data_IF_469711467586
#
_entry.id   IF_469711467586
#
_cell.length_a   1.000
_cell.length_b   1.000
_cell.length_c   1.000
_cell.angle_alpha   90.00
_cell.angle_beta   90.00
_cell.angle_gamma   90.00
#
_symmetry.space_group_name_H-M   'P 1'
#
loop_
_entity.id
_entity.type
_entity.pdbx_description
1 polymer ?
#
# COMPACT_ATOMS: atom_id res chain seq x y z
N UNK A 1 1.09 11.75 45.78
CA UNK A 1 1.71 10.47 45.08
C UNK A 1 0.88 10.74 43.47
N UNK A 2 1.70 10.49 42.27
CA UNK A 2 0.88 10.42 41.62
C UNK A 2 -0.07 9.31 41.20
N UNK A 3 -0.63 9.27 40.28
CA UNK A 3 -2.03 8.40 40.17
C UNK A 3 -1.38 7.42 38.92
N UNK A 4 -2.42 6.26 38.71
CA UNK A 4 -1.35 5.11 37.71
C UNK A 4 -2.24 5.10 36.30
N UNK A 5 -2.96 5.60 36.10
CA UNK A 5 -3.58 6.43 34.77
C UNK A 5 -2.55 7.04 33.96
N UNK A 6 -2.09 6.12 32.75
CA UNK A 6 -1.32 6.63 31.90
C UNK A 6 -1.88 7.52 31.00
N UNK A 7 -3.12 7.72 30.83
CA UNK A 7 -3.38 8.96 29.90
C UNK A 7 -3.47 10.56 30.60
N UNK A 8 -3.10 10.65 31.62
CA UNK A 8 -3.02 11.65 32.75
C UNK A 8 -1.52 12.09 33.12
N UNK A 9 -1.38 13.35 32.46
CA UNK A 9 0.20 14.23 32.48
C UNK A 9 -0.09 14.29 34.46
N UNK A 10 0.78 13.80 35.35
CA UNK A 10 0.04 14.31 36.89
C UNK A 10 0.96 15.46 37.24
N UNK A 11 0.75 16.20 38.33
CA UNK A 11 1.58 17.47 38.82
C UNK A 11 2.18 16.65 38.94
N UNK A 12 3.51 17.15 39.12
CA UNK A 12 4.68 16.74 40.32
C UNK A 12 5.01 17.52 41.22
N UNK A 13 4.51 18.64 41.60
CA UNK A 13 4.16 20.23 41.94
C UNK A 13 4.55 19.52 43.68
N UNK A 14 5.75 19.85 44.81
CA UNK A 14 6.07 19.73 45.90
C UNK A 14 6.01 20.97 46.65
N UNK A 15 5.35 21.36 47.14
CA UNK A 15 5.19 22.54 47.79
C UNK A 15 5.16 22.85 49.40
N UNK A 16 6.02 23.80 49.80
CA UNK A 16 6.48 23.68 51.11
C UNK A 16 5.19 25.38 52.18
N UNK A 17 4.41 24.54 52.96
CA UNK A 17 3.37 25.46 53.67
C UNK A 17 4.66 25.97 54.82
N UNK A 18 4.62 27.64 55.33
CA UNK A 18 5.77 27.82 56.80
C UNK A 18 4.70 28.13 57.42
N UNK A 19 4.42 27.74 58.49
CA UNK A 19 3.81 28.20 59.90
C UNK A 19 4.57 28.86 60.66
N UNK A 20 4.54 29.97 61.00
CA UNK A 20 5.16 31.12 61.43
C UNK A 20 4.51 31.37 63.14
N UNK A 21 4.85 30.86 64.50
CA UNK A 21 4.12 30.77 65.31
C UNK A 21 5.13 32.11 66.51
N UNK A 22 4.25 33.12 66.91
CA UNK A 22 5.06 34.22 67.90
C UNK A 22 4.25 34.28 68.70
N UNK A 23 4.90 34.41 70.04
CA UNK A 23 3.92 34.46 71.20
C UNK A 23 4.26 35.85 71.59
N UNK A 24 3.23 37.17 71.86
CA UNK A 24 3.26 38.26 72.21
C UNK A 24 4.10 37.73 74.28
N UNK A 25 5.27 38.58 74.03
CA UNK A 25 5.91 38.66 75.65
C UNK A 25 5.19 39.37 77.03
N UNK A 26 4.04 39.77 76.39
CA UNK A 26 3.35 40.89 77.66
C UNK A 26 2.26 40.16 78.15
N UNK A 27 1.30 39.12 76.76
CA UNK A 27 0.05 38.82 77.32
C UNK A 27 0.47 37.17 77.25
N UNK A 28 1.29 36.64 76.42
CA UNK A 28 1.15 35.04 76.88
C UNK A 28 0.93 34.64 75.12
N UNK A 29 -0.21 35.22 74.33
CA UNK A 29 -1.03 35.29 73.16
C UNK A 29 -0.44 34.34 72.64
N UNK A 30 -0.45 33.33 71.97
CA UNK A 30 0.18 32.76 70.51
C UNK A 30 -0.57 32.84 69.02
N UNK A 31 0.09 33.82 68.00
CA UNK A 31 -0.32 34.09 66.98
C UNK A 31 0.23 33.00 66.22
N UNK A 32 -0.44 32.48 64.89
CA UNK A 32 0.43 31.59 63.87
C UNK A 32 0.34 32.46 62.83
N UNK A 33 1.14 32.80 62.16
CA UNK A 33 1.13 33.07 60.83
C UNK A 33 1.37 32.18 59.83
N UNK A 34 0.69 31.88 58.20
CA UNK A 34 0.54 31.39 57.51
C UNK A 34 1.23 31.55 56.30
N UNK A 35 2.30 30.83 55.56
CA UNK A 35 3.25 31.06 54.53
C UNK A 35 2.80 30.38 53.03
N UNK A 36 2.05 30.78 52.64
CA UNK A 36 1.20 29.91 51.44
C UNK A 36 2.49 30.05 50.32
N UNK A 37 2.45 29.17 49.47
CA UNK A 37 3.47 29.01 48.65
C UNK A 37 2.97 30.14 47.59
N UNK A 38 3.87 30.14 46.25
CA UNK A 38 3.31 31.06 45.39
C UNK A 38 1.91 30.51 44.31
N UNK A 39 2.35 29.04 44.42
CA UNK A 39 1.43 28.21 43.36
C UNK A 39 0.75 27.30 44.60
N UNK A 40 -0.28 27.23 44.43
CA UNK A 40 -1.05 26.10 45.59
C UNK A 40 -2.08 25.07 44.89
N UNK A 41 -2.00 25.09 43.34
CA UNK A 41 -2.65 24.67 42.61
C UNK A 41 -2.01 22.71 42.07
N UNK A 42 -2.56 21.90 42.12
CA UNK A 42 -2.05 20.82 41.73
C UNK A 42 -3.02 20.49 40.34
N UNK A 43 -1.98 20.57 39.18
CA UNK A 43 -2.85 20.43 37.95
C UNK A 43 -2.68 19.16 37.08
N UNK A 44 -3.59 18.34 36.95
CA UNK A 44 -3.81 16.85 36.14
C UNK A 44 -3.94 17.51 35.18
N UNK A 45 -3.68 16.84 33.71
CA UNK A 45 -3.91 17.17 32.45
C UNK A 45 -4.27 16.06 32.09
N UNK A 46 -5.36 15.27 31.26
CA UNK A 46 -5.66 14.67 30.57
C UNK A 46 -4.74 14.79 29.23
N UNK A 47 -4.16 13.55 28.19
CA UNK A 47 -3.13 14.24 27.73
C UNK A 47 -4.13 13.15 26.25
N UNK A 48 -4.58 13.42 24.99
CA UNK A 48 -5.10 12.21 24.21
C UNK A 48 -3.88 11.71 23.37
N UNK A 49 -4.58 9.74 23.10
CA UNK A 49 -3.56 9.69 21.80
C UNK A 49 -3.69 10.26 20.93
N UNK A 50 -2.54 10.14 20.25
CA UNK A 50 -2.29 10.49 18.42
C UNK A 50 -2.76 9.04 17.78
N UNK A 51 -3.28 9.25 16.98
CA UNK A 51 -3.12 8.02 15.71
C UNK A 51 -2.69 8.51 14.23
N UNK A 52 -1.86 7.25 14.03
CA UNK A 52 -0.97 7.52 12.10
C UNK A 52 -1.62 6.55 11.47
N UNK A 53 -2.23 7.34 10.89
CA UNK A 53 -2.69 5.93 8.66
C UNK A 53 -1.44 6.42 8.01
N UNK A 54 -1.58 5.22 7.70
CA UNK A 54 -0.99 5.52 6.10
C UNK A 54 -1.51 4.27 5.00
N UNK A 55 -1.31 4.46 3.60
CA UNK A 55 -1.68 4.00 2.80
C UNK A 55 -0.61 3.15 1.94
N UNK A 56 -0.62 2.29 1.41
CA UNK A 56 0.12 1.56 -0.21
C UNK A 56 -0.79 1.35 -0.95
N UNK A 57 0.22 1.38 -1.96
CA UNK A 57 -1.12 0.98 -3.68
C UNK A 57 -0.19 -0.08 -4.17
N UNK A 58 -1.31 -1.26 -4.32
CA UNK A 58 -0.88 -2.34 -5.67
C UNK A 58 -0.88 -2.07 -7.01
N UNK A 59 -0.69 -3.00 -7.59
CA UNK A 59 -0.08 -2.81 -9.43
C UNK A 59 -0.07 -3.85 -9.90
N UNK A 60 -0.70 -4.21 -10.87
CA UNK A 60 -0.10 -5.61 -11.59
C UNK A 60 -0.27 -5.36 -12.92
N UNK A 61 0.90 -5.59 -13.66
CA UNK A 61 1.03 -5.35 -14.98
C UNK A 61 0.38 -6.74 -15.56
N UNK A 62 0.09 -6.45 -17.22
CA UNK A 62 -0.22 -7.29 -17.72
C UNK A 62 -2.10 -7.88 -17.94
N UNK A 63 -2.83 -7.62 -16.87
CA UNK A 63 -3.76 -8.13 -16.43
C UNK A 63 -4.51 -7.28 -15.33
N UNK A 64 -5.94 -7.04 -15.25
CA UNK A 64 -6.97 -6.40 -14.57
C UNK A 64 -6.17 -7.03 -13.20
N UNK A 65 -6.45 -6.14 -12.22
CA UNK A 65 -6.02 -6.26 -10.19
C UNK A 65 -7.00 -6.87 -9.80
N UNK A 66 -7.65 -7.67 -9.11
CA UNK A 66 -8.47 -8.21 -8.24
C UNK A 66 -8.42 -8.04 -6.89
N UNK A 67 -9.80 -7.66 -5.68
CA UNK A 67 -9.84 -7.24 -4.91
C UNK A 67 -9.21 -8.58 -4.13
N UNK A 68 -8.58 -8.22 -2.68
CA UNK A 68 -8.32 -9.28 -1.86
C UNK A 68 -7.18 -10.45 -3.08
N UNK A 69 -6.37 -10.05 -4.01
CA UNK A 69 -5.12 -10.95 -4.94
C UNK A 69 -4.08 -11.28 -4.17
N UNK A 70 -3.93 -9.75 -3.87
CA UNK A 70 -2.17 -9.92 -2.84
C UNK A 70 -2.42 -9.45 -1.59
N UNK A 71 -1.79 -10.32 -0.95
CA UNK A 71 -1.67 -9.72 0.81
C UNK A 71 -0.46 -8.89 1.15
N UNK A 72 -0.35 -8.67 1.90
CA UNK A 72 0.22 -7.52 2.71
C UNK A 72 0.73 -7.77 4.11
N UNK A 73 2.02 -7.48 4.65
CA UNK A 73 1.92 -7.77 6.33
C UNK A 73 2.49 -6.48 6.68
N UNK A 74 2.66 -5.72 7.47
CA UNK A 74 2.87 -4.91 8.62
C UNK A 74 3.88 -5.53 9.98
N UNK A 75 5.00 -5.24 9.72
CA UNK A 75 5.99 -5.76 10.76
C UNK A 75 6.60 -4.40 11.56
N UNK A 76 6.92 -4.93 12.85
CA UNK A 76 7.28 -3.94 13.87
C UNK A 76 9.14 -4.03 13.45
N UNK A 77 10.20 -3.14 13.88
CA UNK A 77 11.24 -2.97 13.70
C UNK A 77 12.13 -4.25 14.17
N UNK A 78 11.46 -5.01 15.10
CA UNK A 78 11.44 -7.25 15.43
C UNK A 78 11.15 -7.91 14.59
N UNK A 79 10.55 -7.72 13.41
CA UNK A 79 10.34 -8.40 12.47
C UNK A 79 8.88 -9.07 12.68
N UNK A 80 8.14 -8.53 14.06
CA UNK A 80 6.76 -9.53 14.39
C UNK A 80 6.11 -8.82 12.98
N UNK A 81 4.65 -9.82 12.98
CA UNK A 81 3.61 -9.05 12.35
C UNK A 81 2.73 -8.43 13.51
N UNK A 82 2.45 -7.15 13.16
CA UNK A 82 1.06 -6.32 13.28
C UNK A 82 -0.29 -6.83 12.72
N UNK A 83 -0.06 -6.28 11.72
CA UNK A 83 -1.39 -6.88 10.56
C UNK A 83 -1.01 -7.34 9.39
N UNK A 84 -2.14 -8.26 8.98
CA UNK A 84 -2.05 -8.78 7.46
C UNK A 84 -3.61 -8.22 6.77
N UNK A 85 -3.06 -7.35 5.95
CA UNK A 85 -4.22 -6.82 5.21
C UNK A 85 -4.00 -7.63 3.38
N UNK A 86 -5.21 -7.65 2.40
CA UNK A 86 -4.91 -7.25 0.99
C UNK A 86 -5.49 -6.32 0.48
N UNK A 87 -5.05 -5.90 -0.67
CA UNK A 87 -5.27 -4.85 -1.67
C UNK A 87 -7.06 -5.01 -1.95
N UNK A 88 -7.10 -3.50 -2.16
CA UNK A 88 -8.87 -3.67 -3.02
C UNK A 88 -8.80 -3.74 -4.22
N UNK A 89 -10.06 -3.49 -4.85
CA UNK A 89 -10.19 -3.74 -6.34
C UNK A 89 -9.35 -2.59 -7.15
N UNK A 90 -9.01 -1.68 -6.41
CA UNK A 90 -8.38 -0.06 -7.00
C UNK A 90 -7.01 -0.32 -6.41
N UNK A 91 -6.50 -1.29 -6.08
CA UNK A 91 -5.19 -1.77 -5.72
C UNK A 91 -4.76 -1.03 -4.27
N UNK A 92 -5.77 -0.50 -3.71
CA UNK A 92 -5.54 0.23 -2.14
C UNK A 92 -5.43 -0.63 -1.80
N UNK A 93 -4.29 -0.66 -0.17
CA UNK A 93 -3.38 -1.35 0.72
C UNK A 93 -3.45 -0.22 1.79
N UNK A 94 -4.81 -0.91 2.65
CA UNK A 94 -5.20 -0.25 4.15
C UNK A 94 -5.15 -1.03 5.34
N UNK A 95 -3.54 -0.86 6.03
CA UNK A 95 -3.62 -0.93 7.24
C UNK A 95 -4.75 -0.27 8.37
N UNK A 96 -4.48 -1.11 9.28
CA UNK A 96 -5.48 -0.58 10.62
C UNK A 96 -4.67 0.92 11.08
N UNK A 97 -5.35 2.21 11.80
CA UNK A 97 -4.38 3.20 12.31
C UNK A 97 -3.62 2.79 13.63
N UNK A 98 -2.38 3.33 13.71
CA UNK A 98 -1.37 3.01 15.01
C UNK A 98 -1.65 4.21 15.81
N UNK A 99 -2.23 3.75 17.37
CA UNK A 99 -2.40 4.43 18.13
C UNK A 99 -1.12 4.91 19.24
N UNK A 100 -1.23 5.82 19.75
CA UNK A 100 0.06 5.98 20.82
C UNK A 100 -0.34 6.96 21.45
N UNK A 101 0.05 6.52 23.08
CA UNK A 101 -0.53 6.92 24.15
C UNK A 101 0.80 8.03 24.98
N UNK A 102 0.15 8.67 26.03
CA UNK A 102 1.12 9.31 26.87
C UNK A 102 1.97 8.24 27.19
N UNK A 103 3.34 8.85 27.69
CA UNK A 103 4.81 7.39 27.95
C UNK A 103 4.96 7.03 26.73
N UNK A 104 4.37 6.93 25.61
CA UNK A 104 4.49 6.25 24.45
C UNK A 104 5.23 6.79 23.28
N UNK A 105 6.47 8.17 23.56
CA UNK A 105 6.94 9.41 22.94
C UNK A 105 8.20 8.57 22.39
N UNK A 106 8.45 8.57 21.10
CA UNK A 106 9.81 7.56 20.72
C UNK A 106 9.73 7.92 19.31
N UNK A 107 10.43 6.64 18.90
CA UNK A 107 10.46 7.15 17.39
C UNK A 107 10.81 5.65 16.81
N UNK A 108 9.54 5.16 15.98
CA UNK A 108 8.96 3.49 15.48
C UNK A 108 9.18 3.33 13.98
N UNK A 109 10.03 2.38 14.02
CA UNK A 109 9.97 1.66 12.63
C UNK A 109 9.02 0.41 12.11
N UNK A 110 8.52 0.83 10.98
CA UNK A 110 7.61 -0.68 10.73
C UNK A 110 8.57 -0.63 8.92
N UNK A 111 8.05 -1.65 8.82
CA UNK A 111 8.03 -2.42 7.60
C UNK A 111 6.72 -3.04 6.93
N UNK A 112 6.91 -2.80 5.46
CA UNK A 112 5.35 -2.58 4.94
C UNK A 112 6.33 -4.28 3.93
N UNK A 113 5.68 -5.24 3.51
CA UNK A 113 6.17 -6.49 2.72
C UNK A 113 4.87 -6.71 2.03
N UNK A 114 5.31 -7.35 0.82
CA UNK A 114 4.17 -8.43 0.29
C UNK A 114 4.45 -9.84 0.23
N UNK A 115 3.17 -10.75 0.73
CA UNK A 115 3.58 -11.67 1.04
C UNK A 115 3.41 -12.49 -0.26
N UNK A 116 4.66 -12.73 -0.26
CA UNK A 116 4.92 -13.69 -1.97
C UNK A 116 3.86 -14.88 -2.12
N UNK A 117 3.36 -14.79 -2.80
CA UNK A 117 2.35 -16.16 -3.07
C UNK A 117 3.01 -16.91 -4.44
N UNK A 118 2.11 -18.12 -4.28
CA UNK A 118 2.47 -19.22 -5.48
C UNK A 118 1.84 -19.15 -6.70
N UNK A 119 1.19 -18.53 -7.23
CA UNK A 119 0.56 -18.24 -8.36
C UNK A 119 1.82 -18.50 -9.68
N UNK A 120 1.55 -19.22 -10.41
CA UNK A 120 2.68 -19.42 -11.43
C UNK A 120 2.39 -18.41 -12.54
N UNK A 121 3.45 -17.83 -13.00
CA UNK A 121 3.17 -16.59 -14.31
C UNK A 121 2.98 -15.36 -13.17
N UNK A 122 3.41 -15.11 -11.80
CA UNK A 122 3.20 -13.91 -11.52
C UNK A 122 4.60 -13.36 -10.90
N UNK A 123 5.34 -12.37 -11.57
CA UNK A 123 6.92 -11.94 -10.59
C UNK A 123 6.17 -10.84 -9.70
N UNK A 124 6.54 -11.42 -8.69
CA UNK A 124 6.44 -10.90 -7.06
C UNK A 124 6.79 -9.36 -6.86
N UNK A 125 6.70 -8.17 -6.70
CA UNK A 125 7.26 -7.41 -6.38
C UNK A 125 8.43 -7.94 -4.68
N UNK A 126 9.20 -7.37 -4.35
CA UNK A 126 10.28 -7.44 -3.62
C UNK A 126 10.62 -6.70 -2.70
N UNK A 127 10.27 -5.70 -2.86
CA UNK A 127 10.22 -4.32 -2.26
C UNK A 127 9.88 -4.52 -0.69
N UNK A 128 10.78 -3.96 0.30
CA UNK A 128 10.30 -3.65 1.82
C UNK A 128 10.38 -2.37 2.33
N UNK A 129 9.07 -1.64 1.74
CA UNK A 129 8.68 -0.50 1.86
C UNK A 129 8.83 -0.11 3.83
N UNK A 130 10.15 1.06 4.15
CA UNK A 130 10.03 1.17 5.40
C UNK A 130 9.21 2.56 5.91
N UNK A 131 8.35 2.45 6.78
CA UNK A 131 8.03 3.40 7.35
C UNK A 131 8.60 4.06 8.73
N UNK A 132 8.75 5.54 9.25
CA UNK A 132 8.96 5.65 10.17
C UNK A 132 8.30 6.75 10.91
N UNK A 133 7.93 6.33 12.02
CA UNK A 133 6.76 7.34 12.89
C UNK A 133 7.59 8.07 14.00
N UNK A 134 7.69 9.39 14.28
CA UNK A 134 7.97 10.13 15.63
C UNK A 134 7.46 10.62 16.37
N UNK A 135 6.79 10.13 17.38
CA UNK A 135 6.03 10.47 18.49
C UNK A 135 6.96 11.52 19.12
N UNK A 136 5.96 12.93 19.51
CA UNK A 136 6.71 13.37 20.64
C UNK A 136 5.80 14.62 21.74
N UNK A 137 5.61 14.25 22.69
CA UNK A 137 4.80 15.67 23.03
C UNK A 137 5.13 16.47 23.60
N UNK A 138 4.19 17.90 22.92
CA UNK A 138 4.41 19.14 22.71
C UNK A 138 3.24 19.69 23.88
N UNK A 139 3.62 20.41 25.23
CA UNK A 139 3.03 20.37 26.19
C UNK A 139 2.08 19.49 26.45
N UNK A 140 0.70 19.81 26.71
CA UNK A 140 -0.34 18.69 26.72
C UNK A 140 -0.79 17.85 25.34
N UNK A 141 -0.16 17.63 24.04
CA UNK A 141 -0.59 17.06 22.89
C UNK A 141 0.81 16.23 22.43
N UNK A 142 0.35 14.75 22.23
CA UNK A 142 1.07 14.24 21.64
C UNK A 142 1.10 14.53 20.05
N UNK A 143 1.95 14.61 19.37
CA UNK A 143 2.32 15.10 17.62
C UNK A 143 3.15 13.97 17.40
N UNK A 144 2.35 13.14 16.56
CA UNK A 144 3.02 12.16 14.95
C UNK A 144 3.79 12.41 14.03
N UNK A 145 4.57 12.45 13.90
CA UNK A 145 5.30 12.66 12.66
C UNK A 145 5.80 11.05 11.77
N UNK A 146 5.26 11.38 10.60
CA UNK A 146 5.16 10.28 9.58
C UNK A 146 6.22 10.25 8.27
N UNK A 147 7.24 9.59 7.97
CA UNK A 147 8.64 9.14 7.39
C UNK A 147 8.03 7.99 6.52
N UNK A 148 7.23 8.10 5.02
CA UNK A 148 7.16 7.49 4.26
C UNK A 148 8.02 6.85 3.04
N UNK A 149 8.57 5.70 2.59
CA UNK A 149 9.37 5.93 1.53
C UNK A 149 9.04 6.22 0.35
N UNK A 150 10.24 6.85 -0.30
CA UNK A 150 9.96 7.09 -1.64
C UNK A 150 8.98 6.19 -2.80
N UNK A 151 8.84 5.27 -2.63
CA UNK A 151 7.82 4.44 -3.33
C UNK A 151 7.18 3.76 -2.10
N UNK A 152 5.91 3.57 -2.89
CA UNK A 152 4.62 3.61 -1.85
C UNK A 152 4.01 2.48 -2.45
N UNK A 153 4.38 1.83 -3.83
CA UNK A 153 3.86 1.02 -5.36
C UNK A 153 4.72 -0.63 -5.17
N UNK A 154 3.54 -1.57 -4.52
CA UNK A 154 4.04 -2.38 -5.15
C UNK A 154 3.33 -2.91 -6.57
N UNK A 155 4.48 -3.58 -7.22
CA UNK A 155 4.52 -3.26 -8.76
C UNK A 155 4.49 -5.12 -8.95
N UNK A 156 3.53 -6.01 -9.41
CA UNK A 156 3.62 -7.17 -9.84
C UNK A 156 3.83 -7.37 -11.60
N UNK A 157 4.23 -8.33 -12.06
CA UNK A 157 3.67 -8.15 -13.07
C UNK A 157 3.26 -9.85 -13.80
N UNK A 158 2.47 -9.91 -14.62
CA UNK A 158 2.15 -11.29 -15.24
C UNK A 158 3.17 -11.37 -16.81
N UNK A 159 4.18 -13.27 -15.99
CA UNK A 159 4.92 -13.56 -16.94
C UNK A 159 4.07 -14.64 -18.30
N UNK A 160 4.22 -14.03 -19.49
CA UNK A 160 3.74 -14.94 -21.00
C UNK A 160 3.94 -16.13 -20.08
N UNK A 161 3.06 -17.81 -20.41
CA UNK A 161 3.61 -18.63 -20.79
C UNK A 161 4.79 -19.24 -21.75
N UNK A 162 5.92 -19.71 -20.94
CA UNK A 162 7.06 -19.65 -21.71
C UNK A 162 6.53 -20.98 -23.24
N UNK A 163 6.61 -20.00 -24.26
CA UNK A 163 6.02 -21.21 -25.67
C UNK A 163 6.67 -22.13 -25.68
N UNK A 164 5.79 -23.11 -25.99
CA UNK A 164 6.04 -24.65 -25.82
C UNK A 164 7.44 -24.98 -26.81
N UNK A 165 8.37 -25.48 -26.23
CA UNK A 165 9.64 -26.00 -26.94
C UNK A 165 9.80 -26.40 -28.03
N UNK A 166 9.87 -26.32 -29.55
CA UNK A 166 9.61 -26.51 -30.49
C UNK A 166 10.19 -28.25 -30.48
N UNK A 167 9.00 -29.63 -30.41
CA UNK A 167 9.27 -30.48 -30.62
C UNK A 167 9.84 -30.74 -32.19
N UNK A 168 11.54 -31.53 -32.01
CA UNK A 168 12.15 -31.41 -32.94
C UNK A 168 11.96 -32.81 -33.74
N UNK A 169 10.85 -33.17 -34.84
CA UNK A 169 10.37 -33.91 -35.30
C UNK A 169 11.67 -35.11 -34.87
N UNK A 170 11.30 -36.08 -34.77
CA UNK A 170 12.47 -37.21 -34.76
C UNK A 170 12.69 -37.54 -36.15
N UNK A 171 14.20 -37.01 -36.43
CA UNK A 171 15.27 -37.69 -37.36
C UNK A 171 14.88 -39.13 -37.59
N UNK A 172 14.42 -39.67 -38.68
CA UNK A 172 13.95 -40.63 -39.58
C UNK A 172 15.34 -41.24 -39.90
N UNK A 173 15.85 -42.68 -39.70
CA UNK A 173 17.04 -42.93 -40.36
C UNK A 173 16.89 -42.69 -41.82
N UNK A 174 18.31 -42.15 -42.38
CA UNK A 174 17.94 -42.25 -43.90
C UNK A 174 17.91 -43.94 -44.31
N UNK A 175 16.97 -43.99 -45.24
CA UNK A 175 16.18 -45.42 -45.77
C UNK A 175 17.69 -45.89 -46.37
N UNK A 176 18.35 -46.63 -46.21
CA UNK A 176 18.96 -47.68 -46.91
C UNK A 176 18.58 -47.83 -48.45
N UNK A 177 20.23 -47.68 -48.70
CA UNK A 177 19.66 -47.69 -49.94
C UNK A 177 19.38 -48.56 -50.95
N UNK A 178 18.05 -48.80 -51.84
CA UNK A 178 17.75 -49.74 -52.78
C UNK A 178 18.56 -50.58 -53.58
N UNK A 179 18.79 -51.84 -53.83
CA UNK A 179 19.92 -52.99 -54.54
C UNK A 179 19.74 -52.64 -55.98
N UNK A 180 20.56 -52.07 -56.14
CA UNK A 180 20.49 -51.84 -57.98
C UNK A 180 20.42 -53.40 -58.63
N UNK A 181 19.13 -53.78 -58.99
CA UNK A 181 18.82 -54.65 -59.88
C UNK A 181 19.07 -54.29 -61.30
N UNK A 182 19.82 -55.12 -62.22
CA UNK A 182 20.58 -55.09 -63.42
C UNK A 182 19.77 -55.01 -64.16
N UNK A 183 19.79 -54.49 -65.01
CA UNK A 183 18.83 -53.84 -66.76
C UNK A 183 18.40 -54.91 -67.31
N UNK A 184 17.08 -55.06 -66.99
CA UNK A 184 16.49 -56.08 -68.24
C UNK A 184 16.00 -55.40 -69.09
N UNK A 185 16.12 -55.85 -70.26
CA UNK A 185 16.02 -55.44 -71.90
C UNK A 185 14.86 -55.24 -71.94
N UNK A 186 14.42 -53.83 -73.03
CA UNK A 186 12.96 -53.08 -73.08
C UNK A 186 12.47 -53.65 -74.30
N UNK A 187 11.59 -53.95 -74.14
CA UNK A 187 10.16 -54.71 -74.79
C UNK A 187 10.06 -53.30 -75.82
N UNK A 188 9.76 -53.12 -77.00
CA UNK A 188 9.02 -52.44 -78.39
C UNK A 188 8.15 -51.91 -77.69
N UNK A 189 8.26 -50.34 -78.49
CA UNK A 189 6.89 -49.57 -78.19
C UNK A 189 5.61 -49.47 -78.93
N UNK A 190 4.21 -49.23 -78.53
CA UNK A 190 3.37 -49.42 -79.12
C UNK A 190 3.16 -47.90 -79.48
N UNK A 191 2.18 -47.71 -80.91
CA UNK A 191 2.29 -46.59 -81.58
C UNK A 191 1.10 -45.61 -80.57
N UNK A 192 1.53 -44.24 -80.78
CA UNK A 192 0.70 -43.56 -79.70
C UNK A 192 -0.73 -43.01 -80.69
N UNK A 193 -2.13 -43.62 -79.39
CA UNK A 193 -3.19 -42.56 -79.65
C UNK A 193 -3.18 -41.37 -79.08
N UNK A 194 -3.80 -40.38 -79.92
CA UNK A 194 -3.98 -38.99 -79.56
C UNK A 194 -5.25 -38.93 -78.70
N UNK A 195 -5.20 -38.84 -77.36
CA UNK A 195 -6.61 -38.31 -76.78
C UNK A 195 -6.61 -37.00 -76.70
N UNK A 196 -7.52 -36.00 -77.26
CA UNK A 196 -7.70 -34.53 -77.02
C UNK A 196 -8.03 -34.16 -75.71
N UNK A 197 -7.24 -33.03 -75.03
CA UNK A 197 -7.69 -32.60 -73.88
C UNK A 197 -8.98 -31.65 -73.49
N UNK A 198 -9.76 -31.74 -72.72
CA UNK A 198 -10.88 -31.09 -72.76
C UNK A 198 -10.37 -30.01 -71.84
N UNK A 199 -10.33 -28.76 -72.15
CA UNK A 199 -10.35 -27.66 -71.63
C UNK A 199 -11.26 -27.50 -69.86
N UNK A 200 -10.23 -27.81 -69.07
CA UNK A 200 -11.67 -26.86 -68.01
C UNK A 200 -11.42 -25.74 -67.37
N UNK A 201 -12.39 -25.10 -67.65
CA UNK A 201 -12.46 -23.80 -67.25
C UNK A 201 -12.54 -22.93 -66.09
N UNK A 202 -12.14 -22.06 -65.70
CA UNK A 202 -12.59 -20.65 -64.78
C UNK A 202 -13.29 -20.98 -63.19
N UNK A 203 -11.91 -20.45 -62.67
CA UNK A 203 -11.85 -20.91 -60.89
C UNK A 203 -12.53 -19.31 -60.77
N UNK A 204 -13.73 -19.05 -60.59
CA UNK A 204 -14.54 -18.04 -60.11
C UNK A 204 -14.04 -17.60 -58.55
N UNK A 205 -13.16 -16.57 -58.60
CA UNK A 205 -12.68 -15.34 -57.42
C UNK A 205 -14.38 -15.49 -56.23
N UNK A 206 -14.43 -15.69 -55.18
CA UNK A 206 -14.87 -15.86 -53.91
C UNK A 206 -14.63 -14.48 -53.47
N UNK A 207 -15.79 -13.54 -53.39
CA UNK A 207 -15.41 -12.31 -52.86
C UNK A 207 -15.84 -12.21 -51.73
N UNK A 208 -14.81 -11.68 -50.70
CA UNK A 208 -14.79 -11.45 -49.49
C UNK A 208 -15.78 -10.44 -49.26
N UNK A 209 -16.52 -10.92 -48.14
CA UNK A 209 -17.72 -9.78 -48.03
C UNK A 209 -17.13 -8.53 -46.61
N UNK A 210 -17.13 -7.33 -46.32
CA UNK A 210 -16.78 -6.28 -46.29
C UNK A 210 -17.08 -6.05 -44.55
N UNK A 211 -15.56 -6.28 -43.88
CA UNK A 211 -15.78 -6.04 -42.51
C UNK A 211 -16.12 -4.10 -42.49
N UNK A 212 -17.26 -4.16 -41.85
CA UNK A 212 -18.57 -2.53 -41.54
C UNK A 212 -17.39 -1.46 -40.65
N UNK A 213 -16.47 -0.92 -40.86
CA UNK A 213 -15.82 0.39 -40.34
C UNK A 213 -16.46 0.95 -39.04
N UNK A 214 -16.49 0.78 -37.75
CA UNK A 214 -17.50 1.41 -37.10
C UNK A 214 -16.80 2.78 -37.06
N UNK A 215 -17.55 3.76 -37.08
CA UNK A 215 -17.29 5.24 -36.84
C UNK A 215 -17.15 5.21 -35.56
N UNK A 216 -15.73 6.14 -35.54
CA UNK A 216 -15.36 6.80 -34.23
C UNK A 216 -16.34 8.10 -33.55
N UNK A 217 -16.61 8.12 -32.41
CA UNK A 217 -17.82 9.25 -31.73
C UNK A 217 -17.01 10.38 -32.50
N UNK A 218 -17.18 11.39 -32.15
CA UNK A 218 -17.15 12.92 -32.61
C UNK A 218 -16.75 13.12 -31.41
N UNK A 219 -15.61 13.86 -30.61
CA UNK A 219 -15.20 14.45 -29.54
C UNK A 219 -15.53 16.19 -29.86
N UNK A 220 -16.98 16.15 -29.70
CA UNK A 220 -17.68 17.57 -29.24
C UNK A 220 -17.44 18.26 -27.98
N UNK A 221 -16.80 19.75 -27.57
CA UNK A 221 -16.61 20.04 -26.75
C UNK A 221 -17.74 19.76 -25.83
N UNK A 222 -17.51 19.49 -24.34
CA UNK A 222 -17.68 19.92 -22.78
C UNK A 222 -16.30 20.10 -21.63
N UNK A 223 -16.38 21.48 -21.45
CA UNK A 223 -15.32 22.01 -20.30
C UNK A 223 -15.94 21.16 -18.92
N UNK A 224 -15.09 20.26 -18.54
CA UNK A 224 -15.67 19.50 -17.29
C UNK A 224 -14.04 19.76 -16.42
N UNK A 225 -13.82 20.82 -15.56
CA UNK A 225 -12.97 20.88 -14.81
C UNK A 225 -12.44 19.49 -13.94
N UNK A 226 -11.31 19.39 -14.34
CA UNK A 226 -10.88 18.42 -13.57
C UNK A 226 -10.36 18.85 -12.22
N UNK A 227 -10.79 18.45 -11.15
CA UNK A 227 -10.31 18.86 -10.28
C UNK A 227 -9.35 18.07 -9.66
N UNK A 228 -8.41 18.90 -9.64
CA UNK A 228 -6.94 18.04 -9.07
C UNK A 228 -6.79 17.98 -7.85
N UNK A 229 -7.65 17.00 -7.14
CA UNK A 229 -7.14 16.52 -5.53
C UNK A 229 -5.84 16.17 -4.97
N UNK A 230 -5.44 17.36 -5.47
CA UNK A 230 -3.38 17.27 -4.61
C UNK A 230 -4.25 16.50 -2.82
N UNK A 231 -3.50 15.16 -3.05
CA UNK A 231 -3.44 14.96 -1.63
C UNK A 231 -3.24 15.29 -0.59
N UNK A 232 -4.40 16.57 -0.10
CA UNK A 232 -3.70 17.15 1.14
C UNK A 232 -3.64 16.70 2.38
N UNK A 233 -2.93 16.49 2.87
CA UNK A 233 -2.01 16.12 4.30
C UNK A 233 -3.03 17.10 5.04
N UNK A 234 -4.39 15.70 5.97
CA UNK A 234 -5.00 16.45 6.50
C UNK A 234 -4.46 16.27 8.13
N UNK A 235 -4.07 17.76 8.43
CA UNK A 235 -3.42 17.75 9.54
C UNK A 235 -4.95 18.25 10.89
N UNK A 236 -5.19 17.18 11.24
CA UNK A 236 -6.28 18.19 12.67
C UNK A 236 -5.79 18.69 13.15
N UNK A 237 -5.53 20.08 13.13
CA UNK A 237 -5.55 20.59 14.71
C UNK A 237 -6.65 20.88 15.23
N UNK A 238 -6.46 20.28 16.18
CA UNK A 238 -7.78 20.48 17.39
C UNK A 238 -7.67 21.77 17.91
N UNK A 239 -8.55 22.46 17.03
CA UNK A 239 -9.50 23.87 17.74
C UNK A 239 -9.81 23.63 19.22
N UNK A 240 -9.28 23.88 20.11
CA UNK A 240 -9.53 24.15 21.62
C UNK A 240 -10.08 25.31 21.38
N UNK A 241 -11.11 25.21 21.48
CA UNK A 241 -12.40 26.60 21.99
C UNK A 241 -12.12 26.55 23.89
N UNK A 242 -11.20 27.95 24.12
CA UNK A 242 -11.14 28.34 24.96
C UNK A 242 -12.09 29.29 25.59
N UNK A 243 -13.24 29.09 26.25
CA UNK A 243 -14.41 29.24 26.49
C UNK A 243 -14.32 30.17 27.61
N UNK A 244 -13.98 31.45 27.30
CA UNK A 244 -13.66 32.59 28.49
C UNK A 244 -14.58 32.61 28.81
N UNK A 245 -15.34 32.31 30.71
CA UNK A 245 -16.71 32.75 31.35
C UNK A 245 -16.38 34.16 31.86
N UNK A 246 -16.92 35.08 31.28
CA UNK A 246 -17.00 36.13 31.83
C UNK A 246 -17.92 36.47 32.81
N UNK A 247 -17.60 36.65 34.19
CA UNK A 247 -17.87 36.96 35.00
C UNK A 247 -18.09 38.73 35.45
N UNK A 248 -19.79 38.45 35.65
CA UNK A 248 -20.38 39.95 35.68
C UNK A 248 -20.47 39.65 37.26
N UNK A 249 -20.17 40.62 37.57
CA UNK A 249 -20.72 41.76 39.48
C UNK A 249 -19.27 41.45 40.30
#
# INVERSE_FOLDING_TARGET
MAGTDTDIDYDTMNDEVTVKVTKDATTGILTANVVMPADSEFNNYAVAPVTVQFNFTKKLEGRELKAGEFSFVLKDEKGNVIETVANDASGKIKFSALTFKNGEEGTYIYHVEEVKGTEAGIEYDHMIATVGIKVKKDGRVLIATTELPADTEFNNKVTPPTPPTPVVPPVTPPTPPTPIVPPVTPPIPPTPEVQTVKSVTSLTPVAYEGVKEQELPKTGDNKSEVAIEVGGLLTLVGLVLSRKRKNNS
#
